data_IF_958750017982
#
_entry.id   IF_958750017982
#
_cell.length_a   1.000
_cell.length_b   1.000
_cell.length_c   1.000
_cell.angle_alpha   90.00
_cell.angle_beta   90.00
_cell.angle_gamma   90.00
#
_symmetry.space_group_name_H-M   'P 1'
#
loop_
_entity.id
_entity.type
_entity.pdbx_description
1 polymer ?
#
# COMPACT_ATOMS: atom_id res chain seq x y z
N UNK A 1 10.94 -16.94 -6.60
CA UNK A 1 12.59 -17.35 -6.66
C UNK A 1 12.94 -16.93 -8.42
N UNK A 2 12.52 -17.24 -9.15
CA UNK A 2 12.43 -17.22 -10.56
C UNK A 2 12.79 -15.63 -10.76
N UNK A 3 11.98 -14.70 -10.07
CA UNK A 3 12.18 -13.05 -10.00
C UNK A 3 13.69 -12.79 -10.00
N UNK A 4 13.88 -13.08 -8.66
CA UNK A 4 15.54 -12.72 -8.26
C UNK A 4 16.75 -13.53 -9.26
N UNK A 5 16.23 -14.32 -10.17
CA UNK A 5 17.14 -15.20 -10.74
C UNK A 5 17.51 -14.25 -12.35
N UNK A 6 16.46 -13.50 -12.48
CA UNK A 6 15.98 -12.72 -13.58
C UNK A 6 16.33 -11.51 -13.76
N UNK A 7 16.72 -10.56 -12.16
CA UNK A 7 16.86 -9.65 -12.10
C UNK A 7 17.16 -8.03 -12.90
N UNK A 8 18.48 -9.08 -13.63
CA UNK A 8 19.70 -8.43 -14.56
C UNK A 8 19.02 -8.18 -15.94
N UNK A 9 17.80 -8.78 -15.93
CA UNK A 9 17.09 -8.13 -17.66
C UNK A 9 16.30 -7.39 -17.23
N UNK A 10 16.02 -6.51 -16.27
CA UNK A 10 15.24 -5.35 -15.98
C UNK A 10 15.87 -3.96 -15.27
N UNK A 11 15.55 -2.48 -15.73
CA UNK A 11 15.99 -1.36 -16.18
C UNK A 11 15.79 -0.75 -14.19
N UNK A 12 14.03 -1.25 -14.43
CA UNK A 12 13.61 -0.55 -13.31
C UNK A 12 12.85 -1.07 -12.30
N UNK A 13 13.09 -1.24 -11.04
CA UNK A 13 12.32 -1.98 -9.65
C UNK A 13 11.22 -1.04 -9.34
N UNK A 14 9.77 -1.44 -9.56
CA UNK A 14 8.76 -0.58 -9.02
C UNK A 14 8.37 -1.25 -7.92
N UNK A 15 7.89 -0.53 -6.72
CA UNK A 15 7.47 -0.90 -5.18
C UNK A 15 6.53 -0.27 -5.38
N UNK A 16 4.83 -0.79 -4.65
CA UNK A 16 3.72 -0.53 -4.20
C UNK A 16 3.29 -0.52 -3.19
N UNK A 17 4.26 -0.82 -1.92
CA UNK A 17 4.07 -0.92 -0.65
C UNK A 17 5.21 -1.27 0.22
N UNK A 18 5.46 -0.22 1.44
CA UNK A 18 6.16 -0.98 2.79
C UNK A 18 6.31 -2.58 2.80
N UNK A 19 5.05 -3.24 2.96
CA UNK A 19 5.15 -5.15 3.02
C UNK A 19 6.11 -5.38 1.41
N UNK A 20 5.24 -4.66 0.62
CA UNK A 20 5.60 -5.49 -0.58
C UNK A 20 7.62 -5.52 -1.04
N UNK A 21 8.49 -3.88 -0.55
CA UNK A 21 9.68 -3.56 -0.41
C UNK A 21 9.99 -5.15 0.76
N UNK A 22 9.70 -4.93 2.13
CA UNK A 22 9.73 -5.89 2.99
C UNK A 22 10.34 -7.08 2.39
N UNK A 23 9.19 -8.06 2.12
CA UNK A 23 9.15 -9.09 1.24
C UNK A 23 10.30 -9.39 -0.01
N UNK A 24 10.35 -8.11 -0.51
CA UNK A 24 11.56 -8.52 -1.79
C UNK A 24 13.05 -8.59 -1.22
N UNK A 25 13.29 -7.27 0.25
CA UNK A 25 14.64 -7.91 0.61
C UNK A 25 14.67 -9.04 1.43
N UNK A 26 13.46 -9.14 2.11
CA UNK A 26 13.79 -10.80 2.71
C UNK A 26 13.94 -11.59 1.73
N UNK A 27 13.45 -11.79 0.76
CA UNK A 27 13.45 -12.86 -0.32
C UNK A 27 14.79 -12.74 -0.62
N UNK A 28 15.41 -11.33 -0.87
CA UNK A 28 16.97 -11.63 -1.23
C UNK A 28 17.86 -12.28 -0.47
N UNK A 29 17.58 -11.69 1.10
CA UNK A 29 18.41 -12.22 1.96
C UNK A 29 18.36 -13.84 2.00
N UNK A 30 17.00 -14.75 1.75
CA UNK A 30 16.85 -16.01 1.75
C UNK A 30 17.79 -16.71 0.72
N UNK A 31 17.76 -16.12 -0.32
CA UNK A 31 18.35 -16.10 -1.58
C UNK A 31 19.98 -15.86 -1.11
N UNK A 32 20.71 -15.22 -0.07
CA UNK A 32 21.89 -14.82 0.11
C UNK A 32 22.51 -13.92 -1.25
N UNK A 33 21.53 -13.07 -2.26
CA UNK A 33 22.06 -12.38 -2.75
C UNK A 33 22.19 -11.12 -2.43
N UNK A 34 23.33 -10.72 -2.59
CA UNK A 34 24.18 -9.15 -2.36
C UNK A 34 23.55 -8.00 -3.17
N UNK A 35 23.22 -7.18 -2.16
CA UNK A 35 22.73 -5.67 -2.51
C UNK A 35 23.62 -5.05 -4.09
N UNK A 36 24.62 -4.85 -4.34
CA UNK A 36 25.67 -4.78 -5.17
C UNK A 36 24.79 -5.60 -6.37
N UNK A 37 24.28 -6.78 -6.88
CA UNK A 37 23.76 -7.15 -7.51
C UNK A 37 22.68 -5.95 -8.33
N UNK A 38 21.82 -5.50 -7.91
CA UNK A 38 20.96 -4.74 -8.04
C UNK A 38 21.48 -3.36 -8.60
N UNK A 39 23.05 -3.37 -8.22
CA UNK A 39 23.70 -1.66 -8.78
C UNK A 39 23.30 -1.06 -10.05
N UNK A 40 22.69 -1.90 -11.45
CA UNK A 40 22.27 -1.50 -12.20
C UNK A 40 20.41 -1.16 -12.64
N UNK A 41 19.92 -1.64 -10.93
CA UNK A 41 18.55 -1.41 -10.83
C UNK A 41 18.74 0.30 -10.43
N UNK A 42 17.16 0.73 -10.95
CA UNK A 42 16.64 1.71 -10.54
C UNK A 42 15.56 1.70 -9.85
N UNK A 43 15.12 2.35 -9.11
CA UNK A 43 14.33 2.16 -8.08
C UNK A 43 13.34 3.18 -7.71
N UNK A 44 11.53 2.57 -8.28
CA UNK A 44 10.70 3.86 -8.38
C UNK A 44 10.02 3.07 -7.26
N UNK A 45 9.23 4.14 -6.22
CA UNK A 45 8.23 3.94 -5.12
C UNK A 45 6.99 4.65 -4.87
N UNK A 46 5.81 3.93 -4.43
CA UNK A 46 4.72 4.62 -4.59
C UNK A 46 5.14 6.15 -3.32
N UNK A 47 5.78 5.53 -2.20
CA UNK A 47 5.42 6.60 -1.41
C UNK A 47 6.45 6.74 -0.27
N UNK A 48 6.93 7.87 0.51
CA UNK A 48 7.43 7.61 1.50
C UNK A 48 7.84 6.59 2.54
N UNK A 49 6.71 5.89 2.98
CA UNK A 49 6.46 4.70 3.68
C UNK A 49 7.77 3.17 3.26
N UNK A 50 7.20 3.13 1.68
CA UNK A 50 8.27 2.37 0.76
C UNK A 50 9.27 2.69 0.46
N UNK A 51 9.77 4.58 0.40
CA UNK A 51 10.85 4.78 0.44
C UNK A 51 12.00 4.54 1.59
N UNK A 52 11.07 4.84 2.62
CA UNK A 52 11.92 4.04 4.30
C UNK A 52 12.22 3.04 4.45
N UNK A 53 11.52 2.00 3.77
CA UNK A 53 11.81 0.68 3.66
C UNK A 53 12.96 0.18 2.95
N UNK A 54 12.85 1.12 1.64
CA UNK A 54 14.07 0.59 0.66
C UNK A 54 15.52 1.46 1.50
N UNK A 55 15.47 2.41 2.14
CA UNK A 55 16.62 3.45 2.76
C UNK A 55 17.26 2.24 4.11
N UNK A 56 16.35 1.68 4.80
CA UNK A 56 16.59 1.04 5.76
C UNK A 56 17.97 0.11 5.36
N UNK A 57 17.66 -0.45 3.93
CA UNK A 57 18.50 -1.56 2.72
C UNK A 57 19.89 -0.77 2.32
N UNK A 58 19.80 0.57 2.78
CA UNK A 58 20.79 1.89 1.54
C UNK A 58 20.49 1.58 0.60
N UNK A 59 18.90 1.38 -0.06
CA UNK A 59 18.51 1.91 -0.87
C UNK A 59 18.04 3.54 -1.21
N UNK A 60 18.48 4.23 -1.85
CA UNK A 60 17.65 5.89 -2.04
C UNK A 60 17.05 5.31 -3.57
N UNK A 61 15.70 5.17 -3.56
CA UNK A 61 14.60 5.72 -4.63
C UNK A 61 14.89 6.79 -5.76
N UNK A 62 15.21 6.14 -6.82
CA UNK A 62 14.71 7.14 -8.21
C UNK A 62 14.05 8.22 -8.51
N UNK A 63 12.80 7.45 -8.13
CA UNK A 63 11.69 8.04 -8.19
C UNK A 63 10.69 8.00 -7.35
N UNK A 64 9.90 9.10 -6.60
CA UNK A 64 8.74 9.44 -5.90
C UNK A 64 7.52 9.92 -6.44
N UNK A 65 6.92 9.11 -6.68
CA UNK A 65 5.21 10.58 -7.09
C UNK A 65 4.76 11.94 -6.14
N UNK A 66 5.02 12.51 -6.74
CA UNK A 66 4.22 13.80 -5.53
C UNK A 66 2.94 13.38 -4.90
N UNK A 67 2.11 12.87 -5.68
CA UNK A 67 1.01 12.25 -5.23
C UNK A 67 1.08 10.59 -5.18
N UNK A 68 0.77 9.91 -3.82
CA UNK A 68 1.38 9.16 -3.38
C UNK A 68 -0.06 7.69 -4.08
N UNK A 69 -0.65 8.19 -5.13
CA UNK A 69 -1.43 7.01 -5.80
C UNK A 69 -0.52 6.44 -7.13
N UNK A 70 -1.22 5.26 -7.75
CA UNK A 70 -0.54 4.42 -8.47
C UNK A 70 -0.29 5.00 -9.73
N UNK A 71 -1.72 5.67 -9.81
CA UNK A 71 -1.75 6.60 -11.59
C UNK A 71 -0.62 7.45 -11.61
N UNK A 72 -0.64 8.62 -10.56
CA UNK A 72 0.56 9.03 -10.55
C UNK A 72 1.96 8.64 -10.43
N UNK A 73 1.84 7.38 -9.81
CA UNK A 73 3.36 6.67 -10.11
C UNK A 73 3.69 6.20 -10.81
N UNK A 74 2.45 5.34 -12.31
CA UNK A 74 2.51 5.35 -13.22
C UNK A 74 2.93 6.37 -14.30
N UNK A 75 2.47 7.67 -14.58
CA UNK A 75 2.25 8.39 -15.63
C UNK A 75 3.81 8.99 -15.34
N UNK A 76 3.87 9.65 -14.24
CA UNK A 76 5.75 9.97 -13.83
C UNK A 76 6.69 8.98 -14.34
N UNK A 77 6.96 8.11 -13.75
CA UNK A 77 7.86 7.12 -14.15
C UNK A 77 7.45 6.35 -15.69
N UNK A 78 6.73 6.42 -16.41
CA UNK A 78 6.23 6.29 -17.75
C UNK A 78 7.57 7.75 -18.65
N UNK A 79 7.29 9.07 -18.27
CA UNK A 79 8.25 9.90 -18.50
C UNK A 79 9.40 9.83 -18.28
N UNK A 80 9.95 8.73 -17.63
CA UNK A 80 11.59 8.25 -17.50
C UNK A 80 12.11 7.11 -18.06
N UNK A 81 11.47 6.03 -18.19
CA UNK A 81 11.54 5.24 -18.95
C UNK A 81 11.82 5.06 -20.79
N UNK A 82 13.47 4.57 -20.37
CA UNK A 82 13.13 4.43 -21.87
C UNK A 82 12.82 3.42 -22.59
N UNK A 83 12.88 3.75 -24.14
CA UNK A 83 12.00 2.87 -25.03
C UNK A 83 12.35 1.55 -24.86
N UNK A 84 14.01 1.44 -24.56
CA UNK A 84 14.63 -0.14 -24.42
C UNK A 84 14.54 -0.71 -23.18
N UNK A 85 14.41 -0.09 -22.11
CA UNK A 85 14.25 -0.44 -20.93
C UNK A 85 12.97 -1.36 -20.22
N UNK A 86 13.43 -2.28 -19.08
CA UNK A 86 11.96 -3.05 -18.84
C UNK A 86 11.78 -3.05 -17.09
N UNK A 87 10.92 -2.83 -17.20
CA UNK A 87 10.14 -2.62 -15.19
C UNK A 87 9.76 -3.88 -15.50
N UNK A 88 10.07 -4.20 -13.52
CA UNK A 88 9.77 -5.03 -12.64
C UNK A 88 8.69 -4.31 -11.75
N UNK A 89 7.35 -4.76 -11.77
CA UNK A 89 6.54 -4.32 -10.88
C UNK A 89 6.23 -5.03 -9.53
N UNK A 90 6.47 -5.17 -8.41
CA UNK A 90 6.53 -5.77 -7.41
C UNK A 90 5.22 -5.61 -6.55
N UNK A 91 4.17 -6.08 -6.19
CA UNK A 91 2.87 -5.63 -5.64
C UNK A 91 2.39 -6.69 -4.85
N UNK A 92 1.22 -6.33 -4.19
CA UNK A 92 -0.20 -7.16 -3.90
C UNK A 92 -0.78 -7.95 -4.88
N UNK A 93 -1.16 -9.10 -4.92
CA UNK A 93 -2.55 -9.77 -5.85
C UNK A 93 -3.19 -8.51 -6.60
N UNK A 94 -4.12 -7.97 -5.85
CA UNK A 94 -5.02 -6.93 -5.81
C UNK A 94 -4.12 -5.61 -6.23
N UNK A 95 -3.43 -5.77 -6.43
CA UNK A 95 -2.56 -4.52 -6.73
C UNK A 95 -3.85 -3.27 -7.23
N UNK A 96 -3.08 -1.94 -7.90
CA UNK A 96 -4.48 -1.05 -8.23
C UNK A 96 -3.91 -1.01 -10.03
N UNK A 97 -4.97 -1.08 -10.74
CA UNK A 97 -4.74 -1.59 -11.87
C UNK A 97 -4.12 -0.09 -12.77
N UNK A 98 -4.30 1.45 -12.50
CA UNK A 98 -4.12 2.36 -12.75
C UNK A 98 -2.54 2.66 -13.22
N UNK A 99 -1.67 2.00 -12.47
CA UNK A 99 -0.06 1.66 -12.78
C UNK A 99 0.14 0.76 -14.06
N UNK A 100 -0.54 0.04 -14.08
CA UNK A 100 -0.19 -1.09 -15.45
C UNK A 100 -0.74 -0.26 -16.82
N UNK A 101 -2.03 0.34 -16.44
CA UNK A 101 -2.49 0.71 -17.38
C UNK A 101 -1.90 2.35 -18.31
N UNK A 102 -1.15 3.06 -16.86
CA UNK A 102 -0.54 3.96 -17.60
C UNK A 102 0.87 3.27 -18.42
N UNK A 103 1.72 2.37 -18.29
CA UNK A 103 2.61 1.78 -18.83
C UNK A 103 2.25 1.39 -20.34
N UNK A 104 0.93 0.51 -20.18
CA UNK A 104 0.03 0.15 -21.69
C UNK A 104 -0.02 1.39 -21.96
N UNK A 105 -0.12 2.16 -22.05
CA UNK A 105 -0.77 3.56 -22.71
C UNK A 105 0.54 4.21 -23.37
N UNK A 106 1.22 3.87 -22.50
CA UNK A 106 2.99 4.61 -23.12
C UNK A 106 3.80 3.55 -23.46
N UNK A 107 3.03 2.33 -23.69
CA UNK A 107 4.04 1.00 -24.80
C UNK A 107 5.11 0.77 -24.03
N UNK A 108 5.25 0.59 -22.50
CA UNK A 108 6.59 0.44 -21.55
C UNK A 108 6.56 -1.36 -21.62
N UNK A 109 6.96 -1.70 -21.50
CA UNK A 109 7.62 -2.89 -21.35
C UNK A 109 7.92 -3.31 -20.17
N UNK A 110 6.93 -4.22 -19.62
CA UNK A 110 6.84 -4.75 -18.09
C UNK A 110 6.25 -6.06 -18.11
N UNK A 111 7.00 -6.53 -16.50
CA UNK A 111 6.60 -7.73 -15.68
C UNK A 111 5.84 -7.73 -14.45
N UNK A 112 4.89 -7.63 -14.57
CA UNK A 112 3.73 -7.56 -13.07
C UNK A 112 3.82 -9.21 -12.12
N UNK A 113 4.09 -8.46 -11.12
CA UNK A 113 5.08 -9.93 -10.03
C UNK A 113 4.20 -9.78 -9.00
N UNK A 114 3.67 -10.57 -8.77
CA UNK A 114 2.48 -10.78 -7.42
C UNK A 114 3.45 -11.14 -6.21
N UNK A 115 3.99 -10.66 -5.21
CA UNK A 115 4.72 -10.41 -4.37
C UNK A 115 3.79 -11.67 -2.89
N UNK A 116 2.75 -11.06 -2.51
CA UNK A 116 2.16 -11.48 -1.42
C UNK A 116 0.64 -11.35 -1.75
N UNK A 117 -0.06 -11.80 -1.25
CA UNK A 117 -1.66 -11.67 -1.19
C UNK A 117 -2.15 -11.37 0.29
N UNK A 118 -3.18 -10.57 0.09
CA UNK A 118 -3.43 -9.78 1.75
C UNK A 118 -5.09 -10.31 1.95
N UNK A 119 -4.63 -11.23 2.56
CA UNK A 119 -5.96 -12.02 3.16
C UNK A 119 -6.22 -11.43 4.46
N UNK A 120 -7.66 -11.99 4.67
CA UNK A 120 -8.52 -11.33 5.67
C UNK A 120 -8.42 -12.24 6.36
N UNK A 121 -8.26 -12.49 7.64
CA UNK A 121 -8.61 -13.63 8.72
C UNK A 121 -9.52 -14.08 8.91
N UNK A 122 -10.47 -15.28 8.96
CA UNK A 122 -11.45 -16.00 9.26
C UNK A 122 -12.13 -15.64 10.77
N UNK A 123 -11.34 -15.71 11.26
CA UNK A 123 -11.07 -15.30 13.20
C UNK A 123 -10.28 -14.30 13.59
N UNK A 124 -10.69 -13.83 14.18
CA UNK A 124 -9.84 -12.73 15.30
C UNK A 124 -9.84 -12.67 16.64
N UNK A 125 -8.92 -13.14 16.94
CA UNK A 125 -8.90 -13.57 18.93
C UNK A 125 -9.47 -12.20 19.70
N UNK A 126 -9.21 -11.24 18.59
CA UNK A 126 -10.19 -9.66 19.30
C UNK A 126 -11.19 -9.36 18.96
N UNK A 127 -11.93 -10.17 18.08
CA UNK A 127 -12.97 -9.63 17.11
C UNK A 127 -14.13 -9.68 18.09
N UNK A 128 -14.43 -10.76 19.26
CA UNK A 128 -15.39 -10.54 20.18
C UNK A 128 -15.36 -9.33 20.85
N UNK A 129 -14.31 -9.12 21.64
CA UNK A 129 -14.08 -7.91 22.50
C UNK A 129 -13.78 -6.84 22.30
N UNK A 130 -13.84 -6.78 20.28
CA UNK A 130 -14.09 -4.99 19.76
C UNK A 130 -15.78 -5.42 19.45
N UNK A 131 -16.35 -6.19 19.06
CA UNK A 131 -18.07 -6.04 18.96
C UNK A 131 -18.61 -5.72 20.20
N UNK A 132 -18.23 -6.54 21.25
CA UNK A 132 -18.27 -5.67 22.87
C UNK A 132 -18.36 -3.80 22.69
N UNK A 133 -17.30 -3.69 22.84
CA UNK A 133 -16.84 -2.27 22.87
C UNK A 133 -17.80 -1.74 21.68
N UNK A 134 -17.92 -2.05 20.67
CA UNK A 134 -19.15 -1.25 19.56
C UNK A 134 -20.54 -0.99 20.36
N UNK A 135 -20.35 -2.12 20.75
CA UNK A 135 -22.11 -2.24 21.38
C UNK A 135 -22.02 -1.58 22.41
N UNK A 136 -20.82 -1.48 23.76
CA UNK A 136 -21.24 -0.23 24.54
C UNK A 136 -21.07 0.84 24.06
N UNK A 137 -20.87 1.23 22.88
CA UNK A 137 -20.57 3.01 22.23
C UNK A 137 -19.23 3.39 23.12
N UNK A 138 -18.14 2.35 23.17
CA UNK A 138 -17.20 2.54 23.96
C UNK A 138 -15.75 2.89 23.35
N UNK A 139 -16.00 2.92 21.81
CA UNK A 139 -14.88 3.78 20.91
C UNK A 139 -14.99 4.76 20.20
N UNK A 140 -14.56 5.58 20.39
CA UNK A 140 -14.89 7.02 19.87
C UNK A 140 -14.18 7.24 18.35
N UNK A 141 -13.08 6.48 18.69
CA UNK A 141 -12.46 6.31 16.38
C UNK A 141 -11.86 5.06 16.30
N UNK A 142 -11.74 4.89 15.09
CA UNK A 142 -11.34 4.10 14.42
C UNK A 142 -10.49 4.21 13.25
N UNK A 143 -8.92 4.11 13.60
CA UNK A 143 -8.28 4.38 12.16
C UNK A 143 -8.04 3.58 11.25
N UNK A 144 -7.97 4.09 9.57
CA UNK A 144 -8.34 3.05 8.92
C UNK A 144 -6.74 3.66 7.56
N UNK A 145 -5.87 2.89 7.35
CA UNK A 145 -4.64 3.57 6.47
C UNK A 145 -5.16 2.40 5.34
N UNK A 146 -6.16 2.25 4.79
CA UNK A 146 -6.29 1.47 2.96
C UNK A 146 -7.91 1.07 3.26
N UNK A 147 -8.48 1.26 1.94
CA UNK A 147 -10.29 0.99 1.86
C UNK A 147 -9.90 -0.83 1.99
N UNK A 148 -8.79 -1.74 2.00
CA UNK A 148 -8.87 -2.85 2.51
C UNK A 148 -9.02 -3.38 4.08
N UNK A 149 -8.38 -2.27 4.91
CA UNK A 149 -8.38 -2.34 6.25
C UNK A 149 -10.35 -2.16 6.59
N UNK A 150 -10.83 -1.03 5.91
CA UNK A 150 -12.59 -0.74 6.00
C UNK A 150 -12.78 -1.91 5.76
N UNK A 151 -13.00 -2.94 4.89
CA UNK A 151 -13.20 -4.23 4.52
C UNK A 151 -12.95 -5.62 5.28
N UNK A 152 -11.66 -5.61 5.37
CA UNK A 152 -11.43 -6.10 6.47
C UNK A 152 -12.12 -6.17 7.92
N UNK A 153 -12.21 -4.87 8.42
CA UNK A 153 -13.32 -4.74 9.90
C UNK A 153 -14.66 -4.89 9.91
N UNK A 154 -15.32 -4.65 8.31
CA UNK A 154 -17.05 -5.14 7.92
C UNK A 154 -16.69 -6.56 7.58
N UNK A 155 -15.85 -7.48 7.51
CA UNK A 155 -15.97 -8.73 7.27
C UNK A 155 -15.52 -9.67 8.05
N UNK A 156 -15.00 -9.12 9.17
CA UNK A 156 -14.55 -9.84 10.57
C UNK A 156 -15.36 -9.44 11.65
N UNK A 157 -15.81 -8.00 11.74
CA UNK A 157 -16.63 -7.65 12.90
C UNK A 157 -18.09 -7.67 12.87
N UNK A 158 -18.41 -7.44 11.31
CA UNK A 158 -19.89 -7.57 10.63
C UNK A 158 -20.89 -6.47 11.85
N UNK A 159 -20.59 -5.13 12.06
CA UNK A 159 -21.26 -4.61 12.62
C UNK A 159 -22.54 -4.24 11.84
N UNK A 160 -23.51 -3.64 12.77
CA UNK A 160 -24.76 -2.91 12.55
C UNK A 160 -24.73 -1.86 12.08
N UNK A 161 -26.05 -1.14 11.97
CA UNK A 161 -25.72 0.64 11.35
C UNK A 161 -25.54 1.11 12.59
N UNK A 162 -25.70 0.69 13.69
CA UNK A 162 -25.88 1.65 15.38
C UNK A 162 -24.08 1.15 15.50
N UNK A 163 -23.61 0.46 15.58
CA UNK A 163 -22.51 0.29 16.05
C UNK A 163 -21.29 1.13 15.02
N UNK A 164 -21.76 1.18 13.81
CA UNK A 164 -21.19 1.90 12.47
C UNK A 164 -21.18 3.54 13.07
N UNK A 165 -22.37 4.02 13.24
CA UNK A 165 -22.25 5.14 13.53
C UNK A 165 -22.01 5.94 14.71
N UNK A 166 -21.50 4.91 15.63
CA UNK A 166 -21.23 4.93 17.05
C UNK A 166 -19.64 5.53 17.24
N UNK A 167 -18.77 5.71 16.38
CA UNK A 167 -17.04 5.76 16.20
C UNK A 167 -16.97 6.78 14.72
N UNK A 168 -16.12 7.55 14.71
CA UNK A 168 -15.42 8.01 13.92
C UNK A 168 -14.23 7.60 13.82
N UNK A 169 -14.41 6.86 12.02
CA UNK A 169 -13.61 6.40 11.15
C UNK A 169 -12.66 7.68 10.53
N UNK A 170 -11.46 7.36 10.89
CA UNK A 170 -9.88 8.47 10.60
C UNK A 170 -9.53 7.88 9.64
N UNK A 171 -9.72 8.12 8.22
CA UNK A 171 -9.07 7.52 7.31
C UNK A 171 -7.74 8.38 6.63
N UNK A 172 -6.55 7.24 6.33
CA UNK A 172 -5.55 7.98 5.87
C UNK A 172 -5.72 9.42 4.54
N UNK A 173 -6.61 8.42 3.55
CA UNK A 173 -6.70 9.11 2.51
C UNK A 173 -7.97 8.79 1.67
N UNK A 174 -8.32 9.65 0.63
CA UNK A 174 -9.80 9.92 0.07
C UNK A 174 -10.24 8.74 -0.88
N UNK A 175 -9.53 7.20 -0.98
CA UNK A 175 -10.03 6.32 -1.26
C UNK A 175 -10.45 5.74 -0.23
N UNK A 176 -9.93 5.44 0.76
CA UNK A 176 -10.19 5.02 2.25
C UNK A 176 -11.15 5.66 2.72
N UNK A 177 -11.61 7.02 2.80
CA UNK A 177 -12.39 7.96 3.34
C UNK A 177 -13.66 7.39 2.33
N UNK A 178 -13.50 7.22 1.22
CA UNK A 178 -14.85 7.01 0.06
C UNK A 178 -14.89 5.64 0.69
N UNK A 179 -14.47 5.31 1.18
CA UNK A 179 -14.63 3.42 1.50
C UNK A 179 -15.77 3.12 2.52
N UNK A 180 -14.83 3.88 3.84
CA UNK A 180 -16.04 3.79 4.78
C UNK A 180 -17.33 4.65 4.82
N UNK A 181 -17.38 5.84 3.90
CA UNK A 181 -18.07 6.06 3.85
C UNK A 181 -19.42 5.91 3.26
N UNK A 182 -18.93 4.90 1.66
CA UNK A 182 -19.79 4.12 1.45
C UNK A 182 -20.57 3.11 1.99
N UNK A 183 -19.67 2.53 3.35
CA UNK A 183 -20.12 1.35 4.18
C UNK A 183 -21.17 1.90 5.32
N UNK A 184 -21.11 3.50 4.80
CA UNK A 184 -22.30 4.25 6.48
C UNK A 184 -21.84 4.18 7.74
N UNK A 185 -20.27 4.93 7.42
CA UNK A 185 -19.44 5.14 8.88
C UNK A 185 -19.24 6.71 8.62
N UNK A 186 -19.44 7.32 9.54
CA UNK A 186 -18.80 8.60 10.25
C UNK A 186 -17.68 8.70 9.68
N UNK A 187 -16.59 9.06 8.43
CA UNK A 187 -15.63 8.74 7.65
C UNK A 187 -15.10 10.63 7.81
N UNK A 188 -13.60 10.80 8.41
CA UNK A 188 -12.81 11.80 8.57
C UNK A 188 -11.77 11.41 7.67
N UNK A 189 -10.57 12.76 6.89
CA UNK A 189 -10.48 12.35 6.39
C UNK A 189 -8.67 13.05 7.03
N UNK A 190 -7.55 12.15 7.66
CA UNK A 190 -6.65 12.74 8.03
C UNK A 190 -5.69 14.31 7.11
N UNK A 191 -5.00 14.77 7.74
CA UNK A 191 -4.77 16.23 7.44
C UNK A 191 -3.81 15.93 6.31
N UNK A 192 -2.76 14.58 6.50
CA UNK A 192 -1.93 14.13 5.44
C UNK A 192 -1.97 12.41 5.54
N UNK A 193 -1.41 12.02 4.26
CA UNK A 193 -1.26 10.94 4.10
C UNK A 193 0.14 9.96 4.79
N UNK A 194 0.00 10.58 6.15
CA UNK A 194 0.94 10.05 7.15
C UNK A 194 0.46 9.73 8.67
N UNK A 195 1.05 9.30 9.35
CA UNK A 195 0.58 8.74 10.47
C UNK A 195 0.71 9.73 11.27
N UNK A 196 1.13 10.94 11.13
CA UNK A 196 1.52 12.20 11.65
C UNK A 196 -0.09 13.20 11.20
N UNK A 197 -0.43 12.74 10.18
CA UNK A 197 -1.62 13.09 9.63
C UNK A 197 -2.91 12.47 10.27
N UNK A 198 -3.23 11.24 10.75
CA UNK A 198 -3.71 10.49 11.54
C UNK A 198 -3.75 11.33 12.83
N UNK A 199 -3.09 11.49 13.66
CA UNK A 199 -2.65 11.75 14.78
C UNK A 199 -3.15 13.04 14.87
N UNK A 200 -3.03 14.11 13.95
CA UNK A 200 -3.33 15.02 13.79
C UNK A 200 -5.44 15.04 13.50
N UNK A 201 -5.84 14.52 12.89
CA UNK A 201 -7.13 14.00 12.74
C UNK A 201 -7.79 13.93 14.34
N UNK A 202 -7.59 12.77 14.72
CA UNK A 202 -7.68 12.27 16.38
C UNK A 202 -7.85 13.84 17.11
N UNK A 203 -6.48 14.28 17.49
CA UNK A 203 -6.44 15.69 18.27
C UNK A 203 -7.48 16.50 17.87
N UNK A 204 -7.97 17.37 16.67
CA UNK A 204 -9.18 17.87 16.55
C UNK A 204 -10.66 17.34 16.70
N UNK A 205 -10.97 15.92 17.15
CA UNK A 205 -12.20 15.11 17.54
C UNK A 205 -13.02 16.00 18.48
#
# INVERSE_FOLDING_TARGET
YELVRNLESYHWLVLTSPAGAQYFFELLNRMQKDFRSLSHLRFAVIGEGTASVCREHGIYPDYIPERFYAADLGKGLAKQVKQNERVCILRARHGSPELTQAFEAAGISYMDVTLYDTITPEESPLAERIRELLKEGAIDAVTFTSGSTVQGFLDILQPDKEALNGFTAVCIGEKTEKTASVAGMKAVLAESVSEKGIEQALYHM
#
